data_IF_658344042932
#
_entry.id   IF_658344042932
#
_cell.length_a   1.000
_cell.length_b   1.000
_cell.length_c   1.000
_cell.angle_alpha   90.00
_cell.angle_beta   90.00
_cell.angle_gamma   90.00
#
_symmetry.space_group_name_H-M   'P 1'
#
loop_
_entity.id
_entity.type
_entity.pdbx_description
1 polymer ?
#
# COMPACT_ATOMS: atom_id res chain seq x y z
N UNK A 1 38.20 25.49 -72.83
CA UNK A 1 36.93 25.78 -72.24
C UNK A 1 37.32 24.81 -70.88
N UNK A 2 37.35 25.74 -69.75
CA UNK A 2 37.11 24.48 -68.80
C UNK A 2 35.81 25.37 -67.85
N UNK A 3 34.97 24.33 -67.88
CA UNK A 3 33.69 24.27 -66.65
C UNK A 3 34.12 24.25 -65.35
N UNK A 4 34.45 25.59 -64.95
CA UNK A 4 35.03 25.25 -63.25
C UNK A 4 32.87 25.04 -62.34
N UNK A 5 32.77 23.74 -62.27
CA UNK A 5 32.45 23.63 -60.82
C UNK A 5 32.49 24.03 -60.02
N UNK A 6 31.46 24.97 -59.15
CA UNK A 6 31.12 25.78 -57.87
C UNK A 6 30.92 24.32 -57.14
N UNK A 7 31.92 24.72 -56.08
CA UNK A 7 31.41 24.03 -55.39
C UNK A 7 29.71 24.01 -54.06
N UNK A 8 28.86 22.81 -54.06
CA UNK A 8 27.61 22.25 -53.81
C UNK A 8 27.78 22.87 -52.10
N UNK A 9 28.00 23.77 -51.63
CA UNK A 9 27.85 24.60 -50.09
C UNK A 9 26.69 23.58 -49.64
N UNK A 10 26.06 22.77 -49.16
CA UNK A 10 25.05 21.96 -48.22
C UNK A 10 25.21 22.58 -47.02
N UNK A 11 24.17 24.09 -47.25
CA UNK A 11 24.55 24.45 -45.29
C UNK A 11 23.53 23.45 -44.18
N UNK A 12 24.16 23.24 -43.38
CA UNK A 12 24.25 22.12 -42.20
C UNK A 12 23.54 23.01 -41.82
N UNK A 13 22.32 22.20 -41.38
CA UNK A 13 21.07 23.11 -40.06
C UNK A 13 21.91 23.58 -39.07
N UNK A 14 21.61 25.10 -38.71
CA UNK A 14 22.33 25.54 -37.47
C UNK A 14 22.32 24.80 -36.34
N UNK A 15 23.18 24.53 -35.49
CA UNK A 15 22.31 23.50 -34.35
C UNK A 15 21.44 23.95 -33.08
N UNK A 16 20.87 24.98 -33.32
CA UNK A 16 19.40 25.60 -32.69
C UNK A 16 18.10 25.19 -33.48
N UNK A 17 18.62 25.29 -34.77
CA UNK A 17 17.21 24.84 -35.48
C UNK A 17 17.61 22.75 -35.26
N UNK A 18 18.56 22.09 -34.78
CA UNK A 18 18.55 20.98 -34.80
C UNK A 18 17.59 20.59 -33.20
N UNK A 19 18.36 21.49 -32.26
CA UNK A 19 17.78 21.26 -30.91
C UNK A 19 16.52 22.09 -30.75
N UNK A 20 15.67 22.73 -31.77
CA UNK A 20 14.87 23.13 -31.44
C UNK A 20 13.81 22.38 -32.48
N UNK A 21 13.95 21.37 -33.67
CA UNK A 21 13.24 20.21 -33.66
C UNK A 21 13.03 19.11 -33.21
N UNK A 22 14.13 19.15 -31.79
CA UNK A 22 14.20 18.14 -31.49
C UNK A 22 13.49 17.76 -29.80
N UNK A 23 13.70 19.06 -29.87
CA UNK A 23 12.52 19.29 -28.61
C UNK A 23 10.91 19.81 -28.98
N UNK A 24 10.68 20.03 -30.10
CA UNK A 24 9.61 19.88 -30.75
C UNK A 24 8.93 18.34 -30.77
N UNK A 25 9.78 17.72 -31.04
CA UNK A 25 9.54 15.63 -30.97
C UNK A 25 9.49 15.57 -29.78
N UNK A 26 10.29 15.70 -28.59
CA UNK A 26 9.98 15.52 -27.59
C UNK A 26 8.69 15.64 -26.94
N UNK A 27 8.01 17.20 -27.06
CA UNK A 27 6.71 17.68 -26.91
C UNK A 27 5.91 16.80 -27.20
N UNK A 28 6.15 16.82 -28.82
CA UNK A 28 4.99 16.25 -29.62
C UNK A 28 5.00 14.64 -28.68
N UNK A 29 5.75 13.96 -28.13
CA UNK A 29 6.22 12.40 -27.84
C UNK A 29 5.27 12.63 -26.65
N UNK A 30 5.62 13.59 -25.66
CA UNK A 30 5.18 13.70 -24.51
C UNK A 30 3.45 14.13 -24.29
N UNK A 31 3.01 14.58 -24.99
CA UNK A 31 1.62 14.86 -25.36
C UNK A 31 0.77 13.88 -25.66
N UNK A 32 1.30 13.14 -26.74
CA UNK A 32 0.62 11.66 -26.88
C UNK A 32 0.96 10.71 -26.49
N UNK A 33 2.15 10.54 -25.53
CA UNK A 33 1.68 9.55 -24.36
C UNK A 33 1.01 10.08 -22.96
N UNK A 34 0.83 11.27 -23.00
CA UNK A 34 -0.36 11.91 -21.99
C UNK A 34 -1.80 11.78 -22.25
N UNK A 35 -1.96 11.92 -23.88
CA UNK A 35 -3.30 11.55 -23.91
C UNK A 35 -3.61 9.95 -24.30
N UNK A 36 -2.85 9.25 -24.42
CA UNK A 36 -2.99 8.16 -24.44
C UNK A 36 -2.88 7.13 -22.91
N UNK A 37 -2.08 7.82 -22.04
CA UNK A 37 -2.05 7.35 -20.41
C UNK A 37 -3.35 7.69 -20.09
N UNK A 38 -4.49 8.94 -20.43
CA UNK A 38 -5.35 9.75 -19.81
C UNK A 38 -6.59 8.72 -20.63
N UNK A 39 -6.74 8.53 -22.00
CA UNK A 39 -7.18 7.31 -22.55
C UNK A 39 -7.46 6.09 -21.72
N UNK A 40 -6.26 5.28 -21.51
CA UNK A 40 -6.38 4.08 -20.76
C UNK A 40 -7.24 4.78 -19.62
N UNK A 41 -6.38 5.38 -18.54
CA UNK A 41 -7.59 5.48 -17.34
C UNK A 41 -8.81 6.12 -17.51
N UNK A 42 -9.02 6.76 -17.97
CA UNK A 42 -10.45 6.55 -18.60
C UNK A 42 -11.05 5.45 -18.71
N UNK A 43 -10.84 4.68 -19.68
CA UNK A 43 -11.09 3.24 -20.11
C UNK A 43 -10.87 2.41 -18.82
N UNK A 44 -10.16 2.27 -18.28
CA UNK A 44 -10.06 1.77 -16.90
C UNK A 44 -11.27 1.83 -15.93
N UNK A 45 -11.43 3.34 -15.65
CA UNK A 45 -12.51 3.55 -14.95
C UNK A 45 -14.01 3.43 -14.92
N UNK A 46 -14.12 3.38 -16.82
CA UNK A 46 -15.40 2.50 -17.15
C UNK A 46 -15.74 1.24 -17.66
N UNK A 47 -14.48 0.60 -17.68
CA UNK A 47 -14.27 -0.97 -17.51
C UNK A 47 -14.51 -1.81 -16.33
N UNK A 48 -13.99 -1.08 -15.28
CA UNK A 48 -13.62 -1.74 -13.88
C UNK A 48 -13.94 -0.73 -12.72
N UNK A 49 -15.49 -1.39 -12.90
CA UNK A 49 -16.25 -0.41 -11.53
C UNK A 49 -15.49 -0.39 -10.25
N UNK A 50 -15.91 -0.16 -9.59
CA UNK A 50 -15.34 -0.38 -7.73
C UNK A 50 -16.42 -1.11 -7.48
N UNK A 51 -15.88 -2.69 -6.87
CA UNK A 51 -16.79 -3.14 -6.02
C UNK A 51 -16.91 -1.99 -4.70
N UNK A 52 -18.86 -2.78 -4.35
CA UNK A 52 -18.84 -1.80 -2.82
C UNK A 52 -19.65 -0.43 -3.24
N UNK A 53 -18.59 0.51 -2.27
CA UNK A 53 -18.78 2.18 -2.53
C UNK A 53 -17.70 2.51 -2.65
N UNK A 54 -18.03 4.42 -2.85
CA UNK A 54 -17.26 5.27 -2.89
C UNK A 54 -18.41 5.79 -1.51
N UNK A 55 -16.73 6.57 -0.45
CA UNK A 55 -17.38 7.29 0.65
C UNK A 55 -16.84 8.72 1.06
N UNK A 56 -17.30 9.37 1.17
CA UNK A 56 -17.10 10.85 1.36
C UNK A 56 -16.18 10.53 2.19
N UNK A 57 -15.03 11.75 2.67
CA UNK A 57 -14.48 11.45 4.16
C UNK A 57 -14.45 12.84 3.89
N UNK A 58 -14.35 13.95 3.49
CA UNK A 58 -14.54 15.67 3.70
C UNK A 58 -14.16 16.00 2.20
N UNK A 59 -13.19 15.75 1.70
CA UNK A 59 -12.46 17.02 0.47
C UNK A 59 -12.10 16.00 -0.33
N UNK A 60 -12.31 14.41 -0.34
CA UNK A 60 -12.27 13.18 -1.21
C UNK A 60 -13.17 11.96 -0.67
N UNK A 61 -13.19 11.32 -1.78
CA UNK A 61 -13.73 10.19 -1.50
C UNK A 61 -13.30 8.80 -1.34
N UNK A 62 -13.22 8.13 -0.20
CA UNK A 62 -12.59 6.71 -0.17
C UNK A 62 -13.30 5.36 -0.76
N UNK A 63 -12.64 4.52 -1.59
CA UNK A 63 -13.18 3.33 -2.01
C UNK A 63 -13.47 2.21 -0.90
N UNK A 64 -14.92 1.59 -0.29
CA UNK A 64 -14.76 0.58 0.73
C UNK A 64 -15.83 -0.27 0.10
N UNK A 65 -15.06 -1.93 0.22
CA UNK A 65 -15.43 -2.80 0.06
C UNK A 65 -16.09 -4.12 1.21
N UNK A 66 -17.33 -3.91 1.54
CA UNK A 66 -17.73 -4.75 2.26
C UNK A 66 -18.66 -5.90 2.16
N UNK A 67 -18.18 -7.28 3.10
CA UNK A 67 -18.36 -8.23 2.53
C UNK A 67 -19.46 -9.09 4.29
N UNK A 68 -20.22 -9.78 4.07
CA UNK A 68 -20.80 -10.46 5.12
C UNK A 68 -21.05 -9.68 6.04
N UNK A 69 -21.89 -10.39 7.46
CA UNK A 69 -22.39 -9.60 8.46
C UNK A 69 -22.11 -10.45 9.77
N UNK A 70 -22.42 -9.57 10.74
CA UNK A 70 -21.93 -9.68 12.32
C UNK A 70 -21.01 -8.97 12.68
N UNK A 71 -20.98 -9.14 13.94
CA UNK A 71 -19.06 -8.40 14.69
C UNK A 71 -18.52 -9.29 15.52
N UNK A 72 -17.16 -8.90 16.00
CA UNK A 72 -16.68 -7.33 15.08
C UNK A 72 -16.41 -7.15 13.99
N UNK A 73 -16.50 -5.87 13.40
CA UNK A 73 -16.11 -5.69 11.96
C UNK A 73 -14.88 -5.90 12.35
N UNK A 74 -14.44 -6.62 10.59
CA UNK A 74 -12.74 -6.80 10.53
C UNK A 74 -12.59 -6.24 9.69
N UNK A 75 -11.43 -5.47 9.42
CA UNK A 75 -10.76 -4.16 8.90
C UNK A 75 -9.51 -4.87 8.02
N UNK A 76 -9.81 -4.64 7.11
CA UNK A 76 -8.51 -5.17 6.13
C UNK A 76 -7.86 -3.82 5.82
N UNK A 77 -6.36 -3.92 6.35
CA UNK A 77 -5.25 -2.71 5.78
C UNK A 77 -4.35 -2.92 5.17
N UNK A 78 -4.17 -2.40 3.27
CA UNK A 78 -2.75 -3.33 2.68
C UNK A 78 -1.86 -2.64 3.32
N UNK A 79 -0.58 -3.01 2.61
CA UNK A 79 0.91 -2.77 2.69
C UNK A 79 0.90 -1.59 1.90
N UNK A 80 2.24 -0.60 1.78
CA UNK A 80 2.22 0.35 0.66
C UNK A 80 2.08 -0.14 -0.69
N UNK A 81 1.34 0.90 -1.39
CA UNK A 81 0.74 0.57 -2.85
C UNK A 81 0.07 -0.47 -3.23
N UNK A 82 -0.30 -0.67 -1.86
CA UNK A 82 -1.72 -1.50 -1.70
C UNK A 82 -2.72 -1.23 -1.63
N UNK A 83 -3.64 -2.07 -2.36
CA UNK A 83 -5.48 -1.89 -2.30
C UNK A 83 -6.25 -2.72 -2.03
N UNK A 84 -7.49 -2.89 -1.93
CA UNK A 84 -8.43 -3.56 -1.16
C UNK A 84 -8.28 -4.90 -2.39
N UNK A 85 -8.13 -5.48 -3.76
CA UNK A 85 -7.15 -6.37 -3.91
C UNK A 85 -6.39 -7.42 -3.44
N UNK A 86 -5.71 -6.86 -2.67
CA UNK A 86 -4.84 -7.75 -2.26
C UNK A 86 -5.05 -8.18 -1.42
N UNK A 87 -6.75 -8.39 -0.17
CA UNK A 87 -7.14 -9.48 0.08
C UNK A 87 -8.24 -10.37 -0.57
N UNK A 88 -7.95 -10.47 -1.74
CA UNK A 88 -8.88 -11.12 -2.48
C UNK A 88 -9.20 -12.59 -2.45
N UNK A 89 -8.15 -13.21 -1.83
CA UNK A 89 -7.85 -14.75 -1.29
C UNK A 89 -8.45 -14.90 0.46
N UNK A 90 -8.56 -13.81 1.30
CA UNK A 90 -8.98 -13.86 2.34
C UNK A 90 -10.22 -13.24 2.84
N UNK A 91 -10.54 -12.03 2.10
CA UNK A 91 -11.72 -11.28 2.33
C UNK A 91 -13.13 -12.26 2.20
N UNK A 92 -13.41 -12.80 1.06
CA UNK A 92 -14.63 -13.24 0.92
C UNK A 92 -14.82 -14.71 1.82
N UNK A 93 -13.89 -15.36 2.77
CA UNK A 93 -13.75 -16.46 3.11
C UNK A 93 -14.16 -15.88 4.85
N UNK A 94 -13.44 -14.89 5.34
CA UNK A 94 -13.75 -14.34 6.07
C UNK A 94 -15.35 -13.73 6.33
N UNK A 95 -15.74 -13.29 5.44
CA UNK A 95 -17.20 -12.87 5.13
C UNK A 95 -18.28 -13.76 5.76
N UNK A 96 -17.50 -15.18 5.81
CA UNK A 96 -18.57 -16.34 5.77
C UNK A 96 -19.15 -16.15 7.61
N UNK A 97 -18.11 -15.38 8.66
CA UNK A 97 -17.93 -15.53 10.03
C UNK A 97 -18.42 -13.79 10.42
N UNK A 98 -18.03 -13.20 9.84
CA UNK A 98 -18.58 -11.49 10.51
C UNK A 98 -18.51 -10.45 9.05
N UNK A 99 -18.92 -9.27 9.20
CA UNK A 99 -18.52 -8.26 8.08
C UNK A 99 -16.76 -7.61 7.96
N UNK A 100 -16.61 -8.43 6.94
CA UNK A 100 -15.52 -7.92 6.52
C UNK A 100 -15.05 -6.41 5.94
N UNK A 101 -14.61 -5.22 5.89
CA UNK A 101 -14.23 -4.55 5.03
C UNK A 101 -12.82 -4.90 4.49
N UNK A 102 -12.29 -4.22 3.23
CA UNK A 102 -11.25 -4.08 2.76
C UNK A 102 -11.34 -2.55 1.87
N UNK A 103 -10.86 -1.77 1.94
CA UNK A 103 -10.93 -0.22 1.49
C UNK A 103 -9.02 0.09 0.25
N UNK A 104 -9.66 1.63 -0.21
CA UNK A 104 -8.15 2.06 -0.89
C UNK A 104 -7.99 3.07 -0.64
N UNK A 105 -6.94 3.21 0.22
CA UNK A 105 -6.43 4.70 0.46
C UNK A 105 -6.33 5.71 -0.73
N UNK A 106 -6.67 6.66 -0.06
CA UNK A 106 -6.38 7.83 -1.51
C UNK A 106 -5.19 8.04 -2.11
N UNK A 107 -5.63 7.99 -2.99
CA UNK A 107 -5.15 7.77 -4.58
C UNK A 107 -4.56 6.45 -4.27
N UNK A 108 -4.83 5.72 -4.18
CA UNK A 108 -4.88 4.56 -4.62
C UNK A 108 -6.32 3.81 -5.21
N UNK A 109 -6.01 2.74 -6.41
CA UNK A 109 -6.91 2.13 -6.82
C UNK A 109 -8.59 2.80 -7.46
N UNK A 110 -9.43 2.85 -6.74
CA UNK A 110 -10.68 3.42 -6.92
C UNK A 110 -10.98 4.80 -6.26
N UNK A 111 -10.30 5.02 -5.07
CA UNK A 111 -10.14 6.15 -4.18
C UNK A 111 -9.87 7.25 -4.71
N UNK A 112 -10.17 8.70 -4.58
CA UNK A 112 -9.91 9.46 -5.42
C UNK A 112 -8.76 9.75 -4.40
N UNK A 113 -7.78 11.12 -4.98
CA UNK A 113 -6.69 11.37 -4.17
C UNK A 113 -7.10 12.52 -3.37
N UNK A 114 -6.19 12.37 -1.78
CA UNK A 114 -6.53 13.94 -1.02
C UNK A 114 -5.69 14.85 -1.33
N UNK A 115 -6.15 16.03 -0.78
CA UNK A 115 -4.95 17.12 -1.09
C UNK A 115 -4.08 17.39 -0.51
N UNK A 116 -4.02 16.60 0.66
CA UNK A 116 -2.99 17.25 1.48
C UNK A 116 -1.80 16.03 1.68
N UNK A 117 -0.87 16.17 2.82
CA UNK A 117 0.35 15.41 2.79
C UNK A 117 -0.39 13.96 3.43
N UNK A 118 0.46 12.81 2.95
CA UNK A 118 -0.11 11.15 3.58
C UNK A 118 0.99 11.15 4.20
N UNK A 119 0.84 11.76 5.97
CA UNK A 119 0.96 10.67 7.20
C UNK A 119 0.26 9.50 7.63
N UNK A 120 1.41 8.97 8.95
CA UNK A 120 0.12 7.93 9.33
C UNK A 120 -0.89 8.11 10.04
N UNK A 121 -1.00 9.36 11.03
CA UNK A 121 -1.99 9.68 11.50
C UNK A 121 -3.28 10.61 10.63
N UNK A 122 -2.96 11.12 9.96
CA UNK A 122 -3.66 11.23 8.57
C UNK A 122 -4.62 9.83 7.96
N UNK A 123 -3.89 8.79 7.88
CA UNK A 123 -4.58 8.22 6.80
C UNK A 123 -5.70 6.96 7.96
N UNK A 124 -4.90 7.25 9.33
CA UNK A 124 -6.03 6.61 10.39
C UNK A 124 -7.53 7.87 10.39
N UNK A 125 -6.89 8.64 10.95
CA UNK A 125 -8.40 9.56 10.65
C UNK A 125 -9.19 9.51 9.33
N UNK A 126 -8.42 9.62 8.24
CA UNK A 126 -9.24 9.55 6.56
C UNK A 126 -10.24 7.73 6.86
N UNK A 127 -9.41 7.05 7.82
CA UNK A 127 -9.67 5.19 8.07
C UNK A 127 -11.24 5.72 8.77
N UNK A 128 -11.15 6.37 10.45
CA UNK A 128 -12.22 6.40 11.26
C UNK A 128 -13.38 7.39 10.47
N UNK A 129 -13.24 8.31 9.56
CA UNK A 129 -13.96 9.01 8.98
C UNK A 129 -14.82 8.09 7.71
N UNK A 130 -13.63 7.05 6.76
CA UNK A 130 -14.75 6.58 6.37
C UNK A 130 -15.59 5.33 6.74
N UNK A 131 -15.42 4.82 7.96
CA UNK A 131 -16.13 3.86 8.85
C UNK A 131 -16.97 4.64 9.56
N UNK A 132 -17.43 5.66 10.25
CA UNK A 132 -18.09 6.44 10.51
C UNK A 132 -19.34 7.03 9.21
N UNK A 133 -18.86 7.77 8.40
CA UNK A 133 -19.74 7.94 7.20
C UNK A 133 -20.26 6.43 6.40
N UNK A 134 -20.07 5.34 6.25
CA UNK A 134 -20.52 4.20 6.34
C UNK A 134 -20.87 3.91 6.61
N UNK A 135 -21.62 4.24 8.10
CA UNK A 135 -22.42 3.62 9.21
C UNK A 135 -21.59 1.98 9.50
N UNK A 136 -21.19 2.23 10.06
CA UNK A 136 -19.89 1.20 10.42
C UNK A 136 -19.39 1.59 11.87
N UNK A 137 -20.35 1.15 12.85
CA UNK A 137 -19.70 1.28 13.91
C UNK A 137 -19.64 0.04 15.30
N UNK A 138 -18.80 0.27 15.96
CA UNK A 138 -19.16 -1.11 16.91
C UNK A 138 -16.86 -1.41 16.54
N UNK A 139 -16.91 -2.30 17.54
CA UNK A 139 -15.46 -2.86 17.62
C UNK A 139 -15.08 -3.45 16.51
N UNK A 140 -13.68 -3.03 16.44
CA UNK A 140 -12.79 -3.44 15.04
C UNK A 140 -11.84 -4.25 15.34
N UNK A 141 -11.72 -5.21 14.42
CA UNK A 141 -10.34 -6.46 14.85
C UNK A 141 -10.01 -5.99 13.57
N UNK A 142 -8.52 -5.59 13.64
CA UNK A 142 -7.95 -5.05 12.88
C UNK A 142 -6.91 -6.03 11.74
N UNK A 143 -6.80 -6.27 10.60
CA UNK A 143 -5.55 -7.17 10.05
C UNK A 143 -4.85 -6.44 9.03
N UNK A 144 -3.59 -5.44 9.36
CA UNK A 144 -2.85 -5.19 9.07
C UNK A 144 -1.66 -5.99 8.23
N UNK A 145 -1.17 -5.46 6.79
CA UNK A 145 -0.17 -5.92 5.99
C UNK A 145 1.01 -4.66 5.97
N UNK A 146 2.46 -4.95 6.59
CA UNK A 146 3.33 -4.27 6.24
C UNK A 146 3.08 -2.71 6.68
N UNK A 147 2.99 -1.52 5.87
CA UNK A 147 2.41 -0.41 6.38
C UNK A 147 0.97 -0.16 6.99
N UNK A 148 0.68 -0.71 6.48
CA UNK A 148 -0.65 -1.28 7.16
C UNK A 148 -1.05 -1.93 8.54
N UNK A 149 0.09 -2.87 8.53
CA UNK A 149 0.11 -3.17 9.84
C UNK A 149 0.59 -2.21 10.83
N UNK A 150 1.40 -1.02 10.08
CA UNK A 150 2.01 0.33 11.04
C UNK A 150 0.64 1.09 11.22
N UNK A 151 0.07 1.06 10.70
CA UNK A 151 -1.42 2.34 10.31
C UNK A 151 -2.29 1.27 11.69
N UNK A 152 -2.73 -0.09 11.56
CA UNK A 152 -3.21 -0.72 12.18
C UNK A 152 -2.58 -0.48 13.47
N UNK A 153 -1.92 -0.40 14.22
CA UNK A 153 -0.88 -0.21 15.39
C UNK A 153 -1.16 0.87 16.15
N UNK A 154 -1.27 2.28 14.89
CA UNK A 154 -1.28 3.46 15.42
C UNK A 154 -2.71 4.19 15.43
N UNK A 155 -3.72 3.61 14.87
CA UNK A 155 -5.06 3.27 14.91
C UNK A 155 -5.75 2.49 16.55
N UNK A 156 -4.72 2.13 17.00
CA UNK A 156 -4.80 1.09 18.31
C UNK A 156 -4.35 1.70 19.44
N UNK A 157 -3.23 2.47 19.30
CA UNK A 157 -2.64 3.39 19.69
C UNK A 157 -3.29 4.63 20.12
N UNK A 158 -3.92 5.19 19.27
CA UNK A 158 -4.37 6.76 19.23
C UNK A 158 -6.33 6.41 19.76
N UNK A 159 -6.74 4.88 18.89
CA UNK A 159 -8.10 5.03 19.29
C UNK A 159 -8.12 3.91 20.30
N UNK A 160 -7.73 3.49 21.36
CA UNK A 160 -7.56 1.90 21.97
C UNK A 160 -9.05 1.39 22.35
N UNK A 161 -10.30 2.54 22.50
CA UNK A 161 -11.66 1.62 22.95
C UNK A 161 -12.25 1.15 21.36
N UNK A 162 -11.75 2.00 19.83
CA UNK A 162 -12.41 1.01 18.98
C UNK A 162 -11.43 -0.33 18.51
N UNK A 163 -10.40 -0.74 18.96
CA UNK A 163 -9.32 -1.88 18.54
C UNK A 163 -9.70 -2.88 19.25
N UNK A 164 -10.62 -3.90 19.21
CA UNK A 164 -10.49 -5.31 19.71
C UNK A 164 -9.56 -6.17 20.01
N UNK A 165 -8.93 -6.46 18.68
CA UNK A 165 -7.99 -7.06 18.10
C UNK A 165 -7.46 -6.97 16.98
N UNK A 166 -6.12 -7.87 16.71
CA UNK A 166 -5.04 -7.65 16.23
C UNK A 166 -4.52 -8.10 15.29
N UNK A 167 -4.55 -8.32 13.98
CA UNK A 167 -3.82 -9.65 13.03
C UNK A 167 -2.99 -8.78 12.39
N UNK A 168 -1.30 -8.95 12.89
CA UNK A 168 -0.50 -8.26 12.01
C UNK A 168 0.74 -9.01 10.95
N UNK A 169 0.56 -8.63 9.91
CA UNK A 169 0.99 -9.78 8.51
C UNK A 169 1.76 -8.87 8.25
N UNK A 170 3.00 -10.10 8.68
CA UNK A 170 4.58 -9.08 8.18
C UNK A 170 4.57 -7.68 8.81
N UNK A 171 4.04 -7.16 9.10
CA UNK A 171 3.70 -5.51 9.92
C UNK A 171 5.12 -5.40 9.82
N UNK A 172 5.15 -3.33 9.39
CA UNK A 172 6.15 -2.35 9.64
C UNK A 172 5.75 -2.30 11.29
N UNK A 173 7.10 -1.89 11.86
CA UNK A 173 7.10 -1.58 13.07
C UNK A 173 7.75 -0.15 13.94
N UNK A 174 7.50 0.34 14.19
CA UNK A 174 8.25 1.81 14.60
C UNK A 174 9.86 1.81 14.62
N UNK A 175 10.21 0.86 16.00
CA UNK A 175 11.55 0.65 15.63
C UNK A 175 11.94 -0.27 14.56
N UNK A 176 11.51 -0.33 13.28
CA UNK A 176 12.12 -1.27 12.31
C UNK A 176 13.53 -0.66 11.91
N UNK A 177 13.51 0.47 11.83
CA UNK A 177 14.39 1.72 11.15
C UNK A 177 15.80 1.49 12.54
N UNK A 178 15.61 1.52 13.62
CA UNK A 178 16.32 1.79 14.77
C UNK A 178 17.53 1.56 15.23
N UNK A 179 18.01 0.27 14.80
CA UNK A 179 18.83 -1.15 14.63
C UNK A 179 19.76 -1.11 13.12
N UNK A 180 19.21 -0.40 12.33
CA UNK A 180 19.67 -0.38 11.02
C UNK A 180 21.04 0.82 11.26
N UNK A 181 21.94 0.19 10.01
CA UNK A 181 23.33 1.17 9.91
C UNK A 181 22.59 2.58 9.07
N UNK A 182 22.85 3.55 9.87
CA UNK A 182 22.30 4.93 9.23
C UNK A 182 22.85 5.29 8.15
N UNK A 183 23.64 4.80 7.77
CA UNK A 183 24.56 4.98 6.56
C UNK A 183 23.65 4.00 5.15
N UNK A 184 23.53 3.10 5.64
CA UNK A 184 22.71 1.80 4.88
C UNK A 184 20.83 2.41 5.09
N UNK A 185 20.52 2.69 5.76
CA UNK A 185 18.75 3.58 6.19
C UNK A 185 19.16 4.53 4.96
N UNK A 186 20.34 5.40 5.43
CA UNK A 186 19.77 6.80 4.14
C UNK A 186 20.49 6.24 2.79
N UNK A 187 20.95 5.96 2.44
CA UNK A 187 21.11 5.35 1.29
C UNK A 187 20.43 4.29 0.42
N UNK A 188 19.54 3.63 1.22
CA UNK A 188 18.15 2.86 0.92
C UNK A 188 17.18 4.15 0.89
N UNK A 189 16.80 4.99 1.89
CA UNK A 189 15.81 5.97 1.47
C UNK A 189 16.09 6.81 1.07
N UNK A 190 17.09 7.49 0.06
CA UNK A 190 17.47 8.02 -1.03
C UNK A 190 17.40 7.27 -2.18
N UNK A 191 17.06 6.20 -2.65
CA UNK A 191 17.13 5.22 -3.61
C UNK A 191 15.50 5.46 -3.75
N UNK A 192 15.00 5.06 -2.89
CA UNK A 192 13.50 4.65 -2.90
C UNK A 192 12.93 6.11 -3.11
N UNK A 193 13.36 7.65 -2.39
CA UNK A 193 12.72 8.47 -3.19
C UNK A 193 12.69 9.07 -4.35
N UNK A 194 14.03 8.60 -4.49
CA UNK A 194 14.34 8.57 -5.87
C UNK A 194 13.21 7.94 -7.56
N UNK A 195 13.53 6.38 -6.90
CA UNK A 195 12.94 5.74 -7.77
C UNK A 195 11.33 5.90 -8.04
N UNK A 196 10.76 6.38 -6.71
CA UNK A 196 9.09 6.99 -6.41
C UNK A 196 9.10 7.86 -7.01
N UNK A 197 9.67 8.98 -6.92
CA UNK A 197 9.61 10.34 -6.94
C UNK A 197 9.96 10.62 -8.90
N UNK A 198 10.34 9.53 -9.47
CA UNK A 198 10.93 9.87 -10.96
C UNK A 198 9.49 9.06 -11.62
N UNK A 199 8.86 7.94 -10.98
CA UNK A 199 7.82 7.31 -11.42
C UNK A 199 6.59 8.18 -11.12
N UNK A 200 6.38 9.51 -10.60
CA UNK A 200 5.49 10.48 -10.63
C UNK A 200 5.12 11.25 -11.54
N UNK A 201 6.87 11.61 -12.27
CA UNK A 201 6.92 12.32 -13.57
C UNK A 201 6.76 11.34 -14.41
N UNK A 202 6.81 10.45 -14.46
CA UNK A 202 6.92 9.39 -15.68
C UNK A 202 5.38 8.59 -16.15
N UNK A 203 4.58 8.59 -15.02
CA UNK A 203 3.55 8.07 -15.19
C UNK A 203 2.22 8.61 -15.83
N UNK A 204 2.30 10.13 -15.89
CA UNK A 204 1.46 10.72 -16.81
C UNK A 204 1.87 10.79 -18.36
N UNK A 205 3.16 10.63 -18.61
CA UNK A 205 3.64 10.43 -19.85
C UNK A 205 3.30 9.14 -20.53
N UNK A 206 2.62 8.05 -19.63
CA UNK A 206 3.20 6.81 -20.04
C UNK A 206 3.89 5.90 -20.20
N UNK A 207 4.68 6.57 -19.35
CA UNK A 207 6.61 5.92 -19.54
C UNK A 207 6.90 4.81 -18.51
N UNK A 208 5.90 4.56 -17.38
CA UNK A 208 5.82 3.72 -16.58
C UNK A 208 4.84 2.71 -17.05
N UNK A 209 4.17 2.91 -17.72
CA UNK A 209 3.28 2.06 -18.75
C UNK A 209 4.04 1.14 -19.88
N UNK A 210 4.88 1.88 -20.51
CA UNK A 210 5.65 1.55 -21.44
C UNK A 210 6.98 0.63 -21.25
N UNK A 211 7.17 0.96 -19.63
CA UNK A 211 8.10 0.12 -19.46
C UNK A 211 7.96 -1.04 -18.18
N UNK A 212 6.26 -1.12 -18.37
CA UNK A 212 5.43 -2.13 -17.81
C UNK A 212 6.30 -2.26 -16.35
N UNK A 213 6.21 -0.75 -15.64
CA UNK A 213 6.57 -0.90 -14.10
C UNK A 213 5.38 -0.37 -13.47
N UNK A 214 4.12 -1.20 -13.00
CA UNK A 214 3.29 -1.00 -12.16
C UNK A 214 3.36 -0.59 -10.84
N UNK A 215 2.60 0.37 -10.55
CA UNK A 215 2.44 1.19 -9.06
C UNK A 215 2.68 -0.57 -8.26
N UNK A 216 1.45 -1.49 -8.45
CA UNK A 216 1.92 -2.58 -7.33
C UNK A 216 2.66 -3.82 -7.79
N UNK A 217 3.42 -4.26 -6.94
CA UNK A 217 4.38 -5.10 -7.24
C UNK A 217 3.29 -6.64 -6.76
N UNK A 218 2.07 -7.08 -7.27
CA UNK A 218 1.46 -8.29 -6.26
C UNK A 218 0.80 -8.86 -7.61
N UNK A 219 0.70 -7.86 -8.81
CA UNK A 219 -0.46 -8.34 -9.44
C UNK A 219 -0.44 -9.40 -9.82
N UNK A 220 0.63 -10.61 -9.96
CA UNK A 220 0.87 -11.82 -10.82
C UNK A 220 0.45 -12.61 -9.65
N UNK A 221 0.38 -12.45 -8.08
CA UNK A 221 0.14 -12.84 -7.31
C UNK A 221 -1.50 -12.84 -6.93
N UNK A 222 -2.51 -12.41 -7.41
CA UNK A 222 -3.65 -12.43 -7.26
C UNK A 222 -3.90 -13.25 -8.27
N UNK A 223 -5.66 -13.69 -7.48
CA UNK A 223 -6.20 -14.63 -8.38
C UNK A 223 -6.18 -14.18 -9.84
N UNK A 224 -6.17 -14.94 -10.78
CA UNK A 224 -6.52 -14.84 -12.30
C UNK A 224 -7.44 -13.96 -12.83
N UNK A 225 -8.57 -13.89 -12.03
CA UNK A 225 -10.27 -13.51 -12.58
C UNK A 225 -9.96 -11.65 -12.22
N UNK A 226 -9.25 -11.68 -10.61
CA UNK A 226 -8.77 -10.49 -10.42
C UNK A 226 -7.28 -9.42 -11.12
N UNK A 227 -6.66 -9.81 -11.99
CA UNK A 227 -5.94 -10.06 -12.47
C UNK A 227 -5.86 -8.33 -13.57
N UNK A 228 -6.79 -8.64 -14.32
CA UNK A 228 -6.77 -7.78 -15.42
C UNK A 228 -7.60 -6.47 -14.83
N UNK A 229 -8.58 -6.33 -13.88
CA UNK A 229 -8.71 -5.26 -13.12
C UNK A 229 -7.70 -4.13 -12.61
N UNK A 230 -6.93 -5.00 -11.66
CA UNK A 230 -5.54 -5.04 -10.90
C UNK A 230 -4.70 -4.01 -11.76
N UNK A 231 -4.14 -5.09 -12.85
CA UNK A 231 -3.04 -3.97 -14.07
C UNK A 231 -3.98 -2.99 -14.46
N UNK A 232 -5.37 -2.83 -14.42
CA UNK A 232 -5.36 -1.44 -15.43
C UNK A 232 -5.59 -0.62 -14.33
N UNK A 233 -5.93 -0.74 -13.07
CA UNK A 233 -5.49 0.53 -11.99
C UNK A 233 -4.46 0.06 -12.01
N UNK A 234 -3.33 -0.07 -12.01
CA UNK A 234 -1.90 -0.30 -10.79
C UNK A 234 -1.07 0.60 -11.90
N UNK A 235 -1.85 1.22 -13.47
CA UNK A 235 -0.92 2.14 -13.88
C UNK A 235 -1.62 3.56 -14.03
N UNK A 236 -2.64 3.80 -13.55
CA UNK A 236 -3.18 5.39 -13.05
C UNK A 236 -1.85 6.16 -12.86
N UNK A 237 -1.68 7.40 -12.97
CA UNK A 237 -0.94 8.36 -12.43
C UNK A 237 -0.78 8.74 -10.96
N UNK A 238 -2.48 8.74 -10.27
CA UNK A 238 -2.28 8.90 -8.85
C UNK A 238 -2.01 7.97 -7.88
N UNK A 239 -1.96 6.75 -8.64
CA UNK A 239 -1.29 5.43 -7.51
C UNK A 239 0.51 5.85 -7.28
N UNK A 240 1.02 6.81 -8.30
CA UNK A 240 2.83 6.45 -8.25
C UNK A 240 2.81 7.88 -7.11
N UNK A 241 1.65 9.17 -7.26
CA UNK A 241 1.59 10.22 -6.49
C UNK A 241 1.62 9.11 -4.69
N UNK A 242 0.47 8.44 -4.61
CA UNK A 242 0.12 8.48 -3.65
C UNK A 242 1.26 7.63 -3.05
N UNK A 243 1.76 6.39 -3.67
CA UNK A 243 2.88 5.54 -3.08
C UNK A 243 4.24 6.61 -2.89
N UNK A 244 4.98 7.68 -3.60
CA UNK A 244 5.61 8.42 -3.34
C UNK A 244 5.62 8.84 -2.30
N UNK A 245 4.18 9.54 -1.66
CA UNK A 245 3.22 10.82 -0.47
C UNK A 245 3.72 9.60 0.75
N UNK A 246 3.24 8.44 0.42
CA UNK A 246 3.34 7.63 1.76
C UNK A 246 4.18 7.01 1.89
N UNK A 247 5.50 6.86 1.38
CA UNK A 247 7.26 6.64 1.30
C UNK A 247 7.83 7.48 2.21
N UNK A 248 7.53 9.02 1.44
CA UNK A 248 7.70 10.03 2.04
C UNK A 248 7.63 10.26 3.87
N UNK A 249 6.00 9.50 3.62
CA UNK A 249 5.22 9.35 5.39
C UNK A 249 5.72 8.55 6.26
N UNK A 250 6.60 7.93 5.98
CA UNK A 250 7.08 6.45 6.74
C UNK A 250 7.62 6.63 8.45
N UNK A 251 8.97 7.45 7.64
CA UNK A 251 9.58 7.99 8.29
C UNK A 251 9.36 8.71 9.69
N UNK A 252 8.27 9.78 9.43
CA UNK A 252 7.73 10.65 10.01
C UNK A 252 7.00 9.76 10.67
N UNK A 253 5.89 8.98 10.22
CA UNK A 253 5.06 7.99 11.20
C UNK A 253 5.68 7.12 12.36
N UNK A 254 6.92 6.22 11.79
CA UNK A 254 7.31 5.92 12.76
C UNK A 254 7.85 6.78 13.80
N UNK A 255 8.25 7.98 14.02
CA UNK A 255 8.69 9.14 14.93
C UNK A 255 7.53 9.03 15.89
N UNK A 256 6.60 9.32 14.93
CA UNK A 256 5.19 9.82 15.68
C UNK A 256 4.81 8.44 16.38
N UNK A 257 4.85 7.52 15.85
CA UNK A 257 4.18 5.84 16.57
C UNK A 257 4.66 5.69 18.02
N UNK A 258 6.04 6.18 18.11
CA UNK A 258 7.12 5.78 19.40
C UNK A 258 6.90 7.05 19.88
N UNK A 259 5.85 8.00 20.15
CA UNK A 259 5.50 9.08 20.79
C UNK A 259 3.91 8.30 21.36
N UNK A 260 3.53 7.61 20.26
CA UNK A 260 1.93 7.54 21.07
C UNK A 260 2.26 6.62 22.60
N UNK A 261 0.50 6.15 23.06
CA UNK A 261 0.41 5.56 24.01
C UNK A 261 1.01 4.01 23.68
N UNK A 262 1.53 2.74 24.24
CA UNK A 262 1.72 1.70 23.64
C UNK A 262 0.08 0.82 23.10
N UNK A 263 0.51 0.10 22.17
CA UNK A 263 -0.89 -0.78 21.60
C UNK A 263 -1.51 -1.28 23.16
N UNK A 264 -2.71 -0.96 23.10
CA UNK A 264 -3.80 -1.64 23.96
C UNK A 264 -3.87 -3.07 24.07
N UNK A 265 -3.93 -3.60 25.41
CA UNK A 265 -3.64 -5.35 25.69
C UNK A 265 -4.71 -6.05 24.78
N UNK A 266 -4.72 -6.35 23.82
CA UNK A 266 -5.87 -6.44 23.15
C UNK A 266 -5.59 -8.17 22.69
N UNK A 267 -6.45 -9.29 22.00
CA UNK A 267 -6.19 -10.68 21.26
C UNK A 267 -5.22 -10.27 20.45
N UNK A 268 -4.04 -10.29 20.33
CA UNK A 268 -2.93 -10.28 19.02
C UNK A 268 -1.98 -11.33 18.52
N UNK A 269 -2.07 -11.52 17.17
CA UNK A 269 -1.32 -12.36 16.46
C UNK A 269 -0.29 -11.58 15.29
N UNK A 270 1.54 -11.92 15.63
CA UNK A 270 2.39 -11.40 14.67
C UNK A 270 2.66 -12.62 14.05
N UNK A 271 2.23 -12.53 12.57
CA UNK A 271 2.61 -13.48 11.52
C UNK A 271 3.96 -13.07 10.65
N UNK A 272 4.89 -13.65 10.86
CA UNK A 272 5.97 -12.98 10.32
C UNK A 272 6.95 -13.90 9.28
N UNK A 273 7.21 -13.14 8.45
CA UNK A 273 8.36 -14.65 7.58
C UNK A 273 9.94 -13.74 7.55
N UNK A 274 11.20 -15.11 7.26
CA UNK A 274 12.16 -14.74 7.05
C UNK A 274 12.91 -14.62 5.85
N UNK A 275 12.05 -15.02 4.52
CA UNK A 275 12.16 -14.41 3.49
C UNK A 275 12.04 -13.06 2.81
N UNK A 276 13.23 -12.80 2.63
CA UNK A 276 13.47 -10.77 1.89
C UNK A 276 13.17 -10.94 0.24
N UNK A 277 12.65 -12.06 -0.21
CA UNK A 277 13.05 -12.53 -1.37
C UNK A 277 12.32 -10.83 -2.34
N UNK A 278 11.70 -10.04 -2.16
CA UNK A 278 11.40 -8.94 -2.92
C UNK A 278 11.94 -7.62 -2.65
N UNK A 279 13.11 -8.19 -1.91
CA UNK A 279 13.87 -7.01 -1.60
C UNK A 279 15.31 -6.69 -3.08
N UNK A 280 15.70 -5.76 -3.45
CA UNK A 280 16.03 -5.28 -4.85
C UNK A 280 17.33 -5.98 -4.94
N UNK A 281 18.28 -7.27 -5.83
CA UNK A 281 19.20 -7.68 -5.49
C UNK A 281 20.62 -6.69 -5.49
N UNK A 282 21.68 -7.05 -4.51
CA UNK A 282 22.68 -6.31 -4.09
C UNK A 282 22.09 -5.39 -3.17
N UNK A 283 21.62 -5.54 -2.54
CA UNK A 283 21.34 -4.97 -0.99
C UNK A 283 21.53 -6.08 0.17
N UNK A 284 22.07 -5.75 1.02
CA UNK A 284 22.72 -6.17 2.22
C UNK A 284 21.40 -7.24 2.89
N UNK A 285 21.18 -7.93 2.08
CA UNK A 285 20.04 -8.82 2.21
C UNK A 285 19.65 -9.00 3.66
N UNK A 286 21.46 -9.99 4.53
CA UNK A 286 21.20 -10.80 5.14
C UNK A 286 20.66 -9.73 6.40
N UNK A 287 21.63 -8.60 6.23
CA UNK A 287 21.38 -7.46 7.37
C UNK A 287 19.70 -6.84 7.65
N UNK A 288 19.70 -6.55 6.27
CA UNK A 288 18.23 -6.16 6.30
C UNK A 288 16.89 -7.29 6.84
N UNK A 289 17.52 -8.56 6.44
CA UNK A 289 16.50 -10.02 7.20
C UNK A 289 16.75 -9.51 8.50
N UNK A 290 17.86 -9.64 9.24
CA UNK A 290 17.79 -9.62 10.40
C UNK A 290 17.52 -8.73 11.65
N UNK A 291 17.69 -7.38 11.07
CA UNK A 291 16.62 -6.27 11.58
C UNK A 291 15.24 -6.59 11.16
N UNK A 292 14.79 -6.88 9.73
CA UNK A 292 12.96 -7.00 10.20
C UNK A 292 12.99 -8.23 10.59
N UNK A 293 13.32 -9.16 10.91
CA UNK A 293 12.73 -10.34 12.00
C UNK A 293 13.31 -10.06 13.76
N UNK A 294 14.30 -9.00 13.90
CA UNK A 294 14.08 -8.11 15.38
C UNK A 294 12.97 -7.18 15.52
N UNK A 295 12.93 -6.86 15.00
CA UNK A 295 11.74 -6.15 14.52
C UNK A 295 10.26 -6.65 15.10
N UNK A 296 9.77 -7.88 14.17
CA UNK A 296 8.66 -8.76 14.56
C UNK A 296 8.61 -9.28 15.92
N UNK A 297 10.19 -9.83 16.28
CA UNK A 297 9.80 -10.35 17.88
C UNK A 297 9.72 -9.00 18.81
N UNK A 298 10.29 -7.66 18.78
CA UNK A 298 10.13 -6.79 19.49
C UNK A 298 8.62 -6.59 19.67
N UNK A 299 7.93 -6.56 18.57
CA UNK A 299 6.34 -6.45 17.55
C UNK A 299 5.16 -7.41 18.91
N UNK A 300 6.02 -8.56 18.79
CA UNK A 300 5.11 -9.91 19.62
C UNK A 300 5.25 -9.37 20.82
N UNK A 301 6.57 -8.90 21.55
CA UNK A 301 6.70 -9.10 22.77
C UNK A 301 6.21 -7.16 23.89
N UNK A 302 6.11 -6.38 22.67
CA UNK A 302 5.12 -5.16 23.25
C UNK A 302 3.74 -5.61 23.13
N UNK A 303 3.31 -6.28 22.00
CA UNK A 303 1.78 -6.40 22.31
C UNK A 303 1.33 -7.75 23.12
N UNK A 304 2.22 -8.57 23.76
CA UNK A 304 2.09 -9.78 23.89
C UNK A 304 1.41 -10.74 23.28
N UNK A 305 1.51 -10.81 22.13
CA UNK A 305 1.07 -11.04 20.78
C UNK A 305 1.50 -12.87 20.56
N UNK A 306 0.64 -13.92 20.32
CA UNK A 306 1.53 -14.84 19.48
C UNK A 306 1.78 -14.88 18.12
N UNK A 307 3.72 -15.23 18.32
CA UNK A 307 4.18 -15.05 16.86
C UNK A 307 4.21 -16.24 16.06
N UNK A 308 3.93 -16.14 14.87
CA UNK A 308 3.54 -17.45 14.33
C UNK A 308 5.41 -16.88 13.26
N UNK A 309 6.13 -17.64 13.51
CA UNK A 309 7.09 -17.76 11.80
C UNK A 309 6.55 -18.41 10.97
N UNK A 310 6.51 -17.93 9.85
CA UNK A 310 6.16 -18.84 8.66
C UNK A 310 7.54 -18.38 7.70
N UNK A 311 8.38 -19.93 7.54
CA UNK A 311 9.53 -19.96 6.81
C UNK A 311 8.86 -20.35 5.34
N UNK A 312 10.05 -20.02 4.43
CA UNK A 312 9.22 -20.21 3.51
C UNK A 312 8.19 -19.68 2.47
N UNK A 313 7.96 -18.25 2.84
CA UNK A 313 6.67 -17.68 2.39
C UNK A 313 7.67 -16.08 1.98
N UNK A 314 6.97 -15.49 1.11
CA UNK A 314 7.57 -14.12 0.64
C UNK A 314 6.85 -13.03 1.42
N UNK A 315 6.64 -11.59 1.56
CA UNK A 315 6.49 -10.72 2.25
C UNK A 315 4.92 -10.69 2.27
N UNK A 316 4.33 -10.98 0.65
CA UNK A 316 3.20 -11.51 0.95
C UNK A 316 2.58 -12.27 1.64
N UNK A 317 2.09 -12.62 2.51
CA UNK A 317 1.48 -13.79 3.66
C UNK A 317 -0.21 -13.99 3.04
N UNK A 318 -0.49 -12.85 3.00
CA UNK A 318 -2.28 -12.86 3.27
C UNK A 318 -2.17 -12.97 1.40
N UNK A 319 -1.71 -13.12 0.67
CA UNK A 319 -1.78 -13.98 -0.83
C UNK A 319 -1.04 -15.21 -0.81
N UNK A 320 -0.21 -15.35 -0.25
CA UNK A 320 1.02 -16.76 -0.29
C UNK A 320 0.65 -17.89 0.81
N UNK A 321 -0.12 -17.38 1.99
CA UNK A 321 -0.30 -18.41 2.91
C UNK A 321 -1.48 -18.04 3.37
N UNK A 322 -2.72 -17.48 2.44
CA UNK A 322 -3.85 -17.43 3.13
C UNK A 322 -4.74 -17.68 3.63
N UNK A 323 -4.60 -19.18 4.02
CA UNK A 323 -5.41 -20.19 4.65
C UNK A 323 -4.90 -19.71 6.41
N UNK A 324 -3.15 -19.86 6.29
CA UNK A 324 -2.80 -19.40 7.54
C UNK A 324 -3.07 -17.99 8.15
N UNK A 325 -3.09 -16.47 7.21
CA UNK A 325 -3.87 -15.38 7.77
C UNK A 325 -5.52 -15.85 8.36
N UNK A 326 -6.46 -16.74 7.58
CA UNK A 326 -7.70 -16.56 7.81
C UNK A 326 -7.90 -17.51 9.27
N UNK A 327 -7.35 -18.26 9.20
CA UNK A 327 -6.93 -19.27 10.61
C UNK A 327 -6.51 -18.16 11.42
N UNK A 328 -5.60 -17.33 11.29
CA UNK A 328 -4.84 -16.52 12.65
C UNK A 328 -6.15 -15.13 12.95
N UNK A 329 -6.95 -14.62 11.62
CA UNK A 329 -8.15 -13.78 11.82
C UNK A 329 -9.68 -14.61 13.14
N UNK A 330 -9.71 -15.91 12.34
CA UNK A 330 -10.50 -16.33 12.90
C UNK A 330 -10.10 -16.63 14.74
N UNK A 331 -8.78 -17.01 15.21
CA UNK A 331 -8.45 -17.18 16.49
C UNK A 331 -8.54 -16.00 16.88
N UNK A 332 -8.34 -14.97 16.50
CA UNK A 332 -8.66 -13.83 17.44
C UNK A 332 -10.16 -12.94 17.28
N UNK A 333 -10.46 -13.41 16.05
CA UNK A 333 -12.12 -13.10 16.21
C UNK A 333 -12.93 -14.10 17.20
N UNK A 334 -12.40 -15.12 18.03
CA UNK A 334 -12.81 -16.47 18.68
C UNK A 334 -12.87 -16.04 19.80
N UNK A 335 -11.22 -15.31 20.36
CA UNK A 335 -11.47 -14.33 21.93
C UNK A 335 -11.31 -13.55 21.78
N UNK A 336 -11.94 -12.85 20.56
CA UNK A 336 -12.69 -11.76 20.97
C UNK A 336 -14.12 -11.44 21.21
N UNK A 337 -14.79 -12.52 20.86
CA UNK A 337 -16.27 -13.31 21.16
C UNK A 337 -16.20 -14.04 22.82
N UNK A 338 -15.32 -14.55 23.27
CA UNK A 338 -15.37 -15.17 24.07
C UNK A 338 -14.88 -13.54 25.06
N UNK A 339 -14.26 -13.04 25.32
CA UNK A 339 -14.34 -12.13 26.00
C UNK A 339 -15.43 -10.91 26.43
N UNK A 340 -16.49 -10.62 25.00
CA UNK A 340 -17.43 -10.01 25.23
C UNK A 340 -18.75 -10.84 26.16
N UNK A 341 -18.75 -12.26 25.58
CA UNK A 341 -19.70 -13.05 26.68
C UNK A 341 -19.25 -13.12 28.08
N UNK A 342 -18.29 -13.13 28.48
CA UNK A 342 -17.59 -13.07 29.78
C UNK A 342 -17.78 -11.80 30.51
N UNK A 343 -18.22 -10.35 29.83
CA UNK A 343 -18.27 -9.12 30.29
C UNK A 343 -19.54 -8.97 30.51
N UNK A 344 -20.64 -9.45 29.61
CA UNK A 344 -22.20 -9.34 29.63
C UNK A 344 -22.57 -10.25 30.16
N UNK A 345 -21.94 -11.22 30.95
CA UNK A 345 -22.25 -12.20 31.98
C UNK A 345 -22.16 -11.89 33.50
N UNK A 346 -21.71 -11.41 33.46
CA UNK A 346 -21.56 -11.08 35.32
C UNK A 346 -22.81 -10.05 35.62
N UNK A 347 -23.37 -10.60 36.67
CA UNK A 347 -24.72 -10.07 36.94
C UNK A 347 -24.89 -8.74 37.99
#
# INVERSE_FOLDING_TARGET
MRHSQAPNTGRRPGMGRTIGLVLLILLGLGACGALTQSLFTDQARTRYAAPGKMVNVGDHSLHLNCLGQGEPLVLLESGLSGWSQDWALVQPRLAQYTTVCSYDRAGYAWSDEAPTARTGLLAVEDLRTLLRNANLHGPILVVGHSWGGMLAQMLAQAHPDEVVGLVLVDALHHDQTASMDPAAHARYSRTMKMLTGSATWMAPLGLTRLANMPASVVLDKLPTHEQPTARALAFQSKNYRALHAEYLGIDPALEVARQLPPVPPVPTIVLSTNALSEFPPGWEREDMRQHWMAGQKRLATQTAAKHVLVPDAGHYLHLERSALVLASVQEVLQQVRAAKSHHNGRP
#
